data_IF_733438829486
#
_entry.id   IF_733438829486
#
_cell.length_a   1.000
_cell.length_b   1.000
_cell.length_c   1.000
_cell.angle_alpha   90.00
_cell.angle_beta   90.00
_cell.angle_gamma   90.00
#
_symmetry.space_group_name_H-M   'P 1'
#
loop_
_entity.id
_entity.type
_entity.pdbx_description
1 polymer ?
#
# COMPACT_ATOMS: atom_id res chain seq x y z
N UNK A 1 -7.28 25.82 14.05
CA UNK A 1 -8.78 24.43 13.56
C UNK A 1 -8.80 24.28 12.60
N UNK A 2 -8.65 25.34 11.20
CA UNK A 2 -8.40 24.90 9.57
C UNK A 2 -7.17 23.94 9.73
N UNK A 3 -6.22 24.30 9.70
CA UNK A 3 -4.70 23.89 9.85
C UNK A 3 -4.31 22.76 9.96
N UNK A 4 -4.77 22.21 11.18
CA UNK A 4 -4.73 20.98 11.76
C UNK A 4 -5.55 20.03 10.62
N UNK A 5 -6.88 20.77 10.02
CA UNK A 5 -7.62 19.65 9.35
C UNK A 5 -6.79 19.28 7.82
N UNK A 6 -6.31 20.35 7.21
CA UNK A 6 -5.12 20.54 6.03
C UNK A 6 -4.26 19.03 6.10
N UNK A 7 -3.41 19.63 7.94
CA UNK A 7 -2.69 18.27 7.93
C UNK A 7 -2.50 16.82 7.59
N UNK A 8 -3.88 16.64 8.41
CA UNK A 8 -4.06 15.19 8.74
C UNK A 8 -4.92 14.82 6.91
N UNK A 9 -5.61 15.48 6.06
CA UNK A 9 -6.32 15.39 5.21
C UNK A 9 -4.75 14.97 4.33
N UNK A 10 -3.52 15.62 4.40
CA UNK A 10 -2.24 15.30 3.57
C UNK A 10 -1.75 14.33 3.60
N UNK A 11 -1.51 14.00 4.93
CA UNK A 11 -0.84 12.08 5.87
C UNK A 11 -2.13 11.39 5.01
N UNK A 12 -3.46 11.71 5.20
CA UNK A 12 -4.06 10.39 4.74
C UNK A 12 -4.11 10.45 2.99
N UNK A 13 -3.61 10.90 2.41
CA UNK A 13 -3.36 11.34 0.78
C UNK A 13 -1.65 10.41 1.19
N UNK A 14 -0.90 11.13 1.43
CA UNK A 14 0.31 10.38 1.59
C UNK A 14 0.30 8.40 1.80
N UNK A 15 -0.69 8.42 2.70
CA UNK A 15 -0.73 6.90 3.02
C UNK A 15 -1.32 5.87 1.85
N UNK A 16 -2.60 6.71 1.43
CA UNK A 16 -3.46 6.17 0.39
C UNK A 16 -2.49 4.61 -0.50
N UNK A 17 -1.20 5.03 -0.72
CA UNK A 17 -0.60 3.82 -1.61
C UNK A 17 -0.11 2.58 -1.18
N UNK A 18 0.39 2.96 0.57
CA UNK A 18 1.05 1.72 1.56
C UNK A 18 -0.39 1.19 1.39
N UNK A 19 -1.36 1.53 2.36
CA UNK A 19 -2.49 0.78 2.31
C UNK A 19 -2.99 0.24 1.37
N UNK A 20 -3.18 0.69 -0.12
CA UNK A 20 -3.75 -0.24 -1.36
C UNK A 20 -3.06 -1.34 -1.16
N UNK A 21 -1.41 -1.70 -1.15
CA UNK A 21 -0.73 -2.23 -1.19
C UNK A 21 -1.11 -3.31 0.04
N UNK A 22 -0.85 -2.99 1.27
CA UNK A 22 -1.23 -3.68 2.44
C UNK A 22 -2.46 -4.58 1.93
N UNK A 23 -3.56 -4.06 1.47
CA UNK A 23 -4.79 -5.01 1.44
C UNK A 23 -4.72 -5.48 0.41
N UNK A 24 -4.24 -5.37 -0.47
CA UNK A 24 -4.05 -6.36 -1.50
C UNK A 24 -3.15 -7.84 -0.97
N UNK A 25 -2.22 -7.53 -0.22
CA UNK A 25 -0.98 -8.27 0.62
C UNK A 25 -1.96 -9.15 1.34
N UNK A 26 -2.61 -9.16 2.19
CA UNK A 26 -3.83 -9.56 3.13
C UNK A 26 -4.71 -10.53 2.45
N UNK A 27 -5.49 -10.12 1.12
CA UNK A 27 -6.75 -10.48 -0.17
C UNK A 27 -5.69 -11.53 -0.58
N UNK A 28 -4.42 -11.48 -0.76
CA UNK A 28 -3.47 -12.34 -1.57
C UNK A 28 -3.30 -13.70 -0.85
N UNK A 29 -2.11 -13.31 0.67
CA UNK A 29 -2.60 -13.87 1.29
C UNK A 29 -3.66 -15.28 1.72
N UNK A 30 -5.02 -14.70 2.20
CA UNK A 30 -6.15 -15.20 2.51
C UNK A 30 -6.75 -15.85 0.96
N UNK A 31 -6.22 -16.17 0.18
CA UNK A 31 -6.69 -16.80 -1.26
C UNK A 31 -5.79 -17.57 -1.33
N UNK A 32 -4.49 -17.72 -1.27
CA UNK A 32 -3.46 -18.69 -0.86
C UNK A 32 -3.60 -19.60 0.27
N UNK A 33 -4.08 -19.08 1.60
CA UNK A 33 -4.63 -19.98 2.59
C UNK A 33 -5.31 -20.40 2.23
N UNK A 34 -6.70 -20.12 1.50
CA UNK A 34 -7.90 -20.98 1.07
C UNK A 34 -7.71 -21.74 -0.15
N UNK A 35 -6.48 -21.37 -0.88
CA UNK A 35 -6.90 -22.29 -1.68
C UNK A 35 -5.60 -23.68 -1.43
N UNK A 36 -4.56 -23.66 -0.51
CA UNK A 36 -3.87 -24.47 0.57
C UNK A 36 -4.76 -25.53 1.39
N UNK A 37 -5.78 -24.69 2.12
CA UNK A 37 -6.86 -25.43 2.68
C UNK A 37 -7.54 -26.62 1.63
N UNK A 38 -8.25 -26.12 1.29
CA UNK A 38 -8.94 -27.18 -0.65
C UNK A 38 -8.40 -27.55 -0.89
N UNK A 39 -6.92 -28.20 -0.83
CA UNK A 39 -5.42 -28.92 -1.14
C UNK A 39 -5.43 -28.51 -2.94
N UNK A 40 -5.62 -27.17 -3.23
CA UNK A 40 -4.54 -27.10 -4.36
C UNK A 40 -3.59 -26.05 -4.03
N UNK A 41 -3.09 -25.67 -4.97
CA UNK A 41 -1.58 -25.30 -4.61
C UNK A 41 -1.55 -23.42 -4.76
N UNK A 42 -1.83 -23.07 -3.56
CA UNK A 42 -1.58 -21.54 -3.19
C UNK A 42 -0.68 -20.62 -3.80
N UNK A 43 0.37 -21.45 -4.47
CA UNK A 43 1.77 -20.80 -4.89
C UNK A 43 1.72 -19.35 -5.52
N UNK A 44 0.70 -19.17 -6.47
CA UNK A 44 0.54 -17.77 -7.29
C UNK A 44 0.20 -16.43 -6.41
N UNK A 45 -1.20 -17.48 -5.76
CA UNK A 45 -1.70 -16.01 -4.83
C UNK A 45 -0.44 -15.49 -3.95
N UNK A 46 0.26 -16.60 -3.75
CA UNK A 46 1.91 -16.15 -2.20
C UNK A 46 2.77 -15.13 -2.52
N UNK A 47 3.08 -15.78 -4.25
CA UNK A 47 3.47 -14.92 -5.23
C UNK A 47 2.87 -13.38 -4.91
N UNK A 48 1.96 -13.21 -5.68
CA UNK A 48 1.44 -11.89 -5.03
C UNK A 48 1.07 -11.12 -4.29
N UNK A 49 0.93 -11.95 -3.04
CA UNK A 49 1.09 -11.07 -1.32
C UNK A 49 2.03 -10.43 -1.34
N UNK A 50 3.73 -11.13 -1.90
CA UNK A 50 4.72 -10.82 -1.55
C UNK A 50 5.38 -9.93 -2.90
N UNK A 51 4.61 -9.52 -3.80
CA UNK A 51 5.22 -8.45 -4.71
C UNK A 51 3.99 -7.42 -4.39
N UNK A 52 3.16 -7.30 -3.67
CA UNK A 52 2.35 -6.55 -3.04
C UNK A 52 3.05 -5.99 -1.68
N UNK A 53 3.60 -6.70 -0.98
CA UNK A 53 4.26 -6.92 0.42
C UNK A 53 5.59 -5.37 0.06
N UNK A 54 6.45 -6.04 -0.97
CA UNK A 54 7.52 -5.64 -1.55
C UNK A 54 7.53 -3.89 -2.25
N UNK A 55 6.06 -3.79 -2.77
CA UNK A 55 5.60 -2.68 -3.42
C UNK A 55 5.59 -1.68 -2.12
N UNK A 56 4.20 -2.26 -1.37
CA UNK A 56 4.21 -1.42 0.33
C UNK A 56 5.82 -0.93 0.77
N UNK A 57 6.41 -1.71 0.88
CA UNK A 57 7.82 -1.46 1.28
C UNK A 57 8.25 -0.18 0.16
N UNK A 58 8.70 -0.58 -0.78
CA UNK A 58 8.91 0.72 -1.66
C UNK A 58 8.32 1.97 -1.65
N UNK A 59 7.17 1.75 -1.40
CA UNK A 59 6.35 3.41 -1.46
C UNK A 59 6.34 3.53 0.17
N UNK A 60 6.51 3.13 1.12
CA UNK A 60 6.65 3.04 2.37
C UNK A 60 8.38 3.95 2.54
N UNK A 61 9.06 3.67 1.87
CA UNK A 61 10.38 3.99 2.02
C UNK A 61 10.53 5.47 1.12
N UNK A 62 9.43 5.61 0.25
CA UNK A 62 10.09 7.04 -0.60
C UNK A 62 9.12 8.14 0.60
N UNK A 63 10.23 8.66 1.01
CA UNK A 63 10.16 9.77 1.85
C UNK A 63 9.27 11.00 1.12
N UNK A 64 8.13 11.09 1.36
CA UNK A 64 7.27 11.90 0.82
C UNK A 64 7.22 13.47 2.03
N UNK A 65 7.83 14.25 1.73
CA UNK A 65 8.39 15.71 1.66
C UNK A 65 6.70 16.53 1.19
N UNK A 66 6.93 17.48 2.36
CA UNK A 66 5.98 18.66 2.04
C UNK A 66 6.61 19.10 0.46
N UNK A 67 7.87 19.36 0.07
CA UNK A 67 8.39 19.83 -1.09
C UNK A 67 8.46 19.03 -2.31
N UNK A 68 7.93 17.44 -2.49
CA UNK A 68 7.79 16.64 -3.14
C UNK A 68 6.04 16.74 -3.91
N UNK A 69 5.14 17.68 -2.81
CA UNK A 69 3.72 18.17 -2.97
C UNK A 69 3.51 19.31 -3.47
N UNK A 70 4.22 20.30 -3.22
CA UNK A 70 4.18 21.72 -3.31
C UNK A 70 4.64 21.70 -5.16
N UNK A 71 5.83 21.17 -5.18
CA UNK A 71 6.55 20.99 -6.32
C UNK A 71 5.94 20.01 -7.35
N UNK A 72 4.90 19.41 -7.31
CA UNK A 72 4.18 18.81 -8.22
C UNK A 72 3.20 19.76 -8.84
N UNK A 73 2.64 21.23 -8.27
CA UNK A 73 1.93 21.84 -9.31
C UNK A 73 2.37 22.77 -10.59
N UNK A 74 4.19 22.34 -10.74
CA UNK A 74 4.88 23.09 -11.69
C UNK A 74 5.13 22.09 -12.87
N UNK A 75 4.66 20.90 -13.12
CA UNK A 75 4.70 19.92 -14.45
C UNK A 75 3.55 19.65 -14.69
#
# INVERSE_FOLDING_TARGET
MTEYIIIVAMIAIAAIAVYQYFGQTVRNQTAAIAQELSGKDGSTAKSAAQTAAGQAQTVGNQKHTLDTYVNQVGK
#
